data_IF_065440125658
#
_entry.id   IF_065440125658
#
_cell.length_a   1.000
_cell.length_b   1.000
_cell.length_c   1.000
_cell.angle_alpha   90.00
_cell.angle_beta   90.00
_cell.angle_gamma   90.00
#
_symmetry.space_group_name_H-M   'P 1'
#
loop_
_entity.id
_entity.type
_entity.pdbx_description
1 polymer ?
#
# COMPACT_ATOMS: atom_id res chain seq x y z
N UNK A 1 6.25 2.98 1.30
CA UNK A 1 6.13 4.58 1.59
C UNK A 1 6.15 5.46 2.82
N UNK A 2 7.04 6.15 2.66
CA UNK A 2 6.86 7.33 4.02
C UNK A 2 6.18 8.34 3.81
N UNK A 3 5.68 9.47 4.33
CA UNK A 3 5.50 10.75 4.22
C UNK A 3 6.48 11.58 3.71
N UNK A 4 7.04 11.98 2.75
CA UNK A 4 8.48 12.94 2.52
C UNK A 4 8.22 14.45 2.72
N UNK A 5 7.85 15.27 3.87
CA UNK A 5 8.01 16.29 3.62
C UNK A 5 8.72 17.12 2.46
N UNK A 6 9.58 16.84 1.97
CA UNK A 6 10.11 17.88 0.82
C UNK A 6 9.03 17.39 -0.49
N UNK A 7 8.99 16.07 -0.53
CA UNK A 7 8.06 15.92 -1.50
C UNK A 7 6.88 16.77 -1.36
N UNK A 8 6.46 16.59 -0.56
CA UNK A 8 5.32 17.97 -0.39
C UNK A 8 5.09 19.35 -0.85
N UNK A 9 6.67 20.02 -0.85
CA UNK A 9 6.92 20.97 -1.04
C UNK A 9 6.53 21.21 -2.59
N UNK A 10 6.91 19.83 -3.59
CA UNK A 10 6.59 20.28 -4.75
C UNK A 10 4.81 20.51 -5.32
N UNK A 11 4.09 19.76 -4.09
CA UNK A 11 2.77 19.91 -4.50
C UNK A 11 2.58 21.30 -4.51
N UNK A 12 2.86 22.31 -4.02
CA UNK A 12 2.62 23.59 -3.98
C UNK A 12 2.39 24.00 -5.76
N UNK A 13 0.77 24.54 -5.98
CA UNK A 13 0.40 24.83 -7.06
C UNK A 13 -1.15 23.26 -7.67
N UNK A 14 -0.85 22.19 -7.10
CA UNK A 14 -1.80 21.45 -7.29
C UNK A 14 -2.66 20.83 -6.04
N UNK A 15 -2.24 21.40 -5.14
CA UNK A 15 -2.72 21.43 -4.08
C UNK A 15 -4.42 21.82 -3.98
N UNK A 16 -5.07 21.93 -4.45
CA UNK A 16 -6.89 22.34 -4.44
C UNK A 16 -6.86 20.37 -5.86
N UNK A 17 -6.63 20.70 -6.31
CA UNK A 17 -6.87 19.39 -7.44
C UNK A 17 -6.57 18.08 -6.19
N UNK A 18 -5.43 18.10 -5.71
CA UNK A 18 -5.35 16.78 -3.94
C UNK A 18 -6.72 17.27 -4.01
N UNK A 19 -7.19 18.35 -2.88
CA UNK A 19 -8.08 18.29 -1.94
C UNK A 19 -9.42 17.94 -2.78
N UNK A 20 -9.46 18.08 -3.98
CA UNK A 20 -10.62 18.01 -4.95
C UNK A 20 -10.93 16.38 -5.07
N UNK A 21 -9.67 16.25 -5.37
CA UNK A 21 -9.54 14.29 -5.53
C UNK A 21 -10.06 13.35 -3.97
N UNK A 22 -9.78 14.08 -3.13
CA UNK A 22 -9.66 13.76 -1.65
C UNK A 22 -11.10 14.21 -1.18
N UNK A 23 -11.91 14.78 -1.73
CA UNK A 23 -13.56 15.26 -1.72
C UNK A 23 -14.39 13.93 -2.27
N UNK A 24 -13.49 13.86 -3.60
CA UNK A 24 -14.34 13.01 -4.69
C UNK A 24 -13.90 11.56 -4.30
N UNK A 25 -13.21 11.13 -3.02
CA UNK A 25 -13.12 9.92 -2.77
C UNK A 25 -13.74 10.00 -1.64
N UNK A 26 -14.18 10.76 -0.68
CA UNK A 26 -14.85 10.97 0.51
C UNK A 26 -16.25 10.62 -0.28
N UNK A 27 -16.41 11.21 -0.78
CA UNK A 27 -18.36 10.94 -1.71
C UNK A 27 -18.42 9.76 -1.86
N UNK A 28 -16.84 8.78 -2.66
CA UNK A 28 -17.71 7.82 -3.17
C UNK A 28 -17.21 6.62 -1.65
N UNK A 29 -16.41 6.83 -0.79
CA UNK A 29 -16.59 6.17 0.37
C UNK A 29 -17.89 6.53 1.23
N UNK A 30 -17.97 7.49 1.38
CA UNK A 30 -19.82 7.03 1.85
C UNK A 30 -20.95 6.83 1.36
N UNK A 31 -21.19 6.82 -0.26
CA UNK A 31 -21.95 5.70 -1.15
C UNK A 31 -21.33 4.34 -0.77
N UNK A 32 -20.20 4.03 -0.66
CA UNK A 32 -19.62 2.97 -0.58
C UNK A 32 -20.49 1.97 1.09
N UNK A 33 -20.51 3.00 2.03
CA UNK A 33 -20.89 2.80 3.34
C UNK A 33 -22.77 2.43 3.39
N UNK A 34 -23.08 3.68 2.48
CA UNK A 34 -24.21 4.02 2.19
C UNK A 34 -25.01 2.56 1.51
N UNK A 35 -24.28 2.25 0.49
CA UNK A 35 -24.28 0.89 -0.40
C UNK A 35 -24.65 -0.29 0.91
N UNK A 36 -24.02 -0.38 1.46
CA UNK A 36 -23.67 -1.84 2.37
C UNK A 36 -25.00 -1.45 3.59
N UNK A 37 -24.90 -0.22 3.79
CA UNK A 37 -26.23 -0.13 4.97
C UNK A 37 -27.90 -0.32 4.07
N UNK A 38 -28.19 0.36 2.72
CA UNK A 38 -29.11 0.36 1.89
C UNK A 38 -29.26 -1.96 1.57
N UNK A 39 -28.04 -2.18 1.56
CA UNK A 39 -28.07 -3.89 1.29
C UNK A 39 -28.72 -4.64 2.28
N UNK A 40 -28.12 -3.98 3.67
CA UNK A 40 -28.59 -4.21 4.99
C UNK A 40 -30.18 -4.69 5.19
N UNK A 41 -30.60 -3.32 5.09
CA UNK A 41 -31.94 -2.68 5.46
C UNK A 41 -32.65 -3.45 3.96
N UNK A 42 -31.94 -3.83 2.97
CA UNK A 42 -32.96 -4.44 1.59
C UNK A 42 -33.17 -6.05 2.28
N UNK A 43 -32.05 -6.57 2.89
CA UNK A 43 -32.31 -7.56 3.21
C UNK A 43 -33.38 -8.17 4.41
N UNK A 44 -33.31 -6.85 5.27
CA UNK A 44 -34.48 -6.79 6.38
C UNK A 44 -35.93 -7.00 6.11
N UNK A 45 -35.82 -6.04 4.83
CA UNK A 45 -37.36 -6.54 4.47
C UNK A 45 -37.76 -7.35 3.38
N UNK A 46 -36.71 -8.45 3.18
CA UNK A 46 -36.91 -9.37 2.91
C UNK A 46 -37.61 -10.50 3.66
N UNK A 47 -36.77 -10.00 4.84
CA UNK A 47 -37.09 -11.41 5.85
C UNK A 47 -38.06 -11.16 6.89
N UNK A 48 -38.87 -9.89 6.62
CA UNK A 48 -39.70 -9.73 6.90
C UNK A 48 -41.34 -9.78 5.94
N UNK A 49 -40.71 -10.78 4.93
CA UNK A 49 -42.17 -10.86 4.38
C UNK A 49 -42.69 -9.94 3.35
N UNK A 50 -42.19 -8.41 3.69
CA UNK A 50 -42.70 -7.50 2.36
C UNK A 50 -42.99 -7.61 1.26
N UNK A 51 -44.38 -6.99 0.50
CA UNK A 51 -44.42 -7.26 -0.91
C UNK A 51 -43.20 -6.58 -1.78
N UNK A 52 -43.55 -6.73 -2.69
CA UNK A 52 -42.26 -6.41 -4.01
C UNK A 52 -42.20 -5.05 -4.46
N UNK A 53 -43.63 -4.37 -3.91
CA UNK A 53 -43.80 -2.94 -3.85
C UNK A 53 -42.91 -1.98 -2.91
N UNK A 54 -42.73 -2.90 -1.72
CA UNK A 54 -42.15 -2.40 -0.41
C UNK A 54 -40.45 -2.29 -0.76
N UNK A 55 -39.94 -2.99 -1.75
CA UNK A 55 -38.55 -3.29 -2.23
C UNK A 55 -38.41 -2.64 -3.14
N UNK A 56 -38.81 -1.92 -3.68
CA UNK A 56 -38.75 -1.45 -4.89
C UNK A 56 -37.66 -0.19 -4.97
N UNK A 57 -38.47 0.39 -3.69
CA UNK A 57 -37.75 1.67 -3.32
C UNK A 57 -35.76 1.46 -2.72
N UNK A 58 -35.84 0.55 -1.43
CA UNK A 58 -34.64 -0.32 -1.23
C UNK A 58 -33.49 -0.37 -2.58
N UNK A 59 -34.34 -1.51 -3.57
CA UNK A 59 -33.44 -2.01 -4.18
C UNK A 59 -32.41 -0.36 -5.75
N UNK A 60 -33.62 0.50 -5.35
CA UNK A 60 -33.26 1.68 -6.53
C UNK A 60 -32.78 2.78 -5.61
N UNK A 61 -32.45 2.38 -4.77
CA UNK A 61 -31.17 3.52 -3.58
C UNK A 61 -30.23 3.07 -3.47
N UNK A 62 -30.20 1.34 -3.78
CA UNK A 62 -28.81 0.75 -3.49
C UNK A 62 -28.22 0.44 -4.87
N UNK A 63 -29.18 0.38 -5.72
CA UNK A 63 -28.63 0.46 -7.33
C UNK A 63 -27.85 1.73 -7.58
N UNK A 64 -29.09 2.82 -7.31
CA UNK A 64 -28.80 4.19 -7.63
C UNK A 64 -27.44 4.19 -6.89
N UNK A 65 -27.48 3.84 -5.93
CA UNK A 65 -25.80 4.46 -4.89
C UNK A 65 -24.27 3.28 -5.61
N UNK A 66 -24.51 2.33 -6.32
CA UNK A 66 -23.87 1.51 -6.81
C UNK A 66 -23.08 2.29 -7.66
N UNK A 67 -23.88 2.78 -8.69
CA UNK A 67 -23.77 3.86 -10.26
C UNK A 67 -22.64 4.92 -9.59
N UNK A 68 -23.53 5.88 -8.59
CA UNK A 68 -22.95 7.19 -8.12
C UNK A 68 -21.53 6.83 -7.71
N UNK A 69 -21.44 5.86 -6.91
CA UNK A 69 -19.93 5.59 -6.37
C UNK A 69 -19.50 5.05 -7.30
N UNK A 70 -19.52 4.43 -8.34
CA UNK A 70 -18.69 4.38 -9.76
C UNK A 70 -18.05 5.37 -10.63
N UNK A 71 -19.22 6.46 -10.44
CA UNK A 71 -19.14 7.55 -11.55
C UNK A 71 -18.21 8.44 -10.63
N UNK A 72 -18.20 8.50 -9.21
CA UNK A 72 -17.15 9.46 -8.40
C UNK A 72 -16.18 8.52 -8.40
N UNK A 73 -15.63 7.66 -8.03
CA UNK A 73 -14.77 6.71 -8.34
C UNK A 73 -13.77 6.98 -9.69
N UNK A 74 -14.57 6.62 -10.64
CA UNK A 74 -14.46 6.93 -11.98
C UNK A 74 -13.30 8.56 -12.00
N UNK A 75 -14.57 9.60 -11.94
CA UNK A 75 -13.92 11.00 -11.52
C UNK A 75 -12.65 11.33 -10.91
N UNK A 76 -12.28 10.35 -9.63
CA UNK A 76 -11.36 10.79 -8.45
C UNK A 76 -10.43 10.06 -9.14
N UNK A 77 -10.51 9.17 -10.00
CA UNK A 77 -9.10 8.69 -10.61
C UNK A 77 -8.41 9.49 -11.77
N UNK A 78 -9.77 10.28 -12.93
CA UNK A 78 -9.19 10.58 -13.92
C UNK A 78 -8.60 12.58 -13.14
N UNK A 79 -9.15 12.81 -12.26
CA UNK A 79 -8.76 13.97 -11.58
C UNK A 79 -7.29 13.63 -11.20
N UNK A 80 -7.00 12.22 -10.47
CA UNK A 80 -5.81 12.40 -9.87
C UNK A 80 -4.69 11.74 -10.83
N UNK A 81 -4.85 11.16 -12.04
CA UNK A 81 -4.21 10.97 -13.09
C UNK A 81 -3.62 12.32 -13.72
N UNK A 82 -4.56 13.12 -13.99
CA UNK A 82 -4.36 14.35 -14.88
C UNK A 82 -3.22 15.77 -13.98
N UNK A 83 -3.74 15.65 -12.49
CA UNK A 83 -3.24 15.87 -11.58
C UNK A 83 -1.61 15.67 -11.56
N UNK A 84 -1.51 14.07 -11.28
CA UNK A 84 0.35 13.57 -11.08
C UNK A 84 0.50 13.51 -12.34
N UNK A 85 0.63 13.76 -14.11
CA UNK A 85 0.57 13.96 -15.23
C UNK A 85 1.20 15.40 -15.18
N UNK A 86 0.59 16.30 -14.53
CA UNK A 86 1.39 18.16 -14.48
C UNK A 86 2.32 18.23 -13.38
N UNK A 87 2.25 17.43 -12.16
CA UNK A 87 3.36 17.38 -11.52
C UNK A 87 4.55 17.02 -11.97
N UNK A 88 4.56 15.74 -12.80
CA UNK A 88 5.34 15.14 -13.58
C UNK A 88 6.10 16.20 -14.60
N UNK A 89 5.38 16.98 -15.42
CA UNK A 89 5.83 18.06 -16.45
C UNK A 89 6.05 18.98 -15.63
N UNK A 90 6.15 19.54 -14.50
CA UNK A 90 6.56 20.60 -13.94
C UNK A 90 7.80 20.20 -12.81
N UNK A 91 8.17 18.93 -12.62
CA UNK A 91 9.32 18.47 -12.31
C UNK A 91 9.99 18.06 -13.48
N UNK A 92 9.78 17.49 -14.64
CA UNK A 92 10.56 17.32 -15.69
C UNK A 92 11.55 18.70 -16.29
N UNK A 93 10.28 19.71 -16.15
CA UNK A 93 10.91 21.39 -16.88
C UNK A 93 12.05 21.92 -15.72
N UNK A 94 11.45 21.56 -14.33
CA UNK A 94 12.77 22.05 -13.29
C UNK A 94 13.81 21.49 -13.51
N UNK A 95 14.32 19.94 -13.27
CA UNK A 95 15.13 18.89 -13.59
C UNK A 95 16.18 19.51 -14.96
N UNK A 96 15.18 19.53 -16.28
CA UNK A 96 15.74 20.18 -17.12
C UNK A 96 16.33 21.60 -16.98
N UNK A 97 15.83 22.58 -16.70
CA UNK A 97 16.14 23.73 -16.57
C UNK A 97 17.58 23.69 -15.77
N UNK A 98 17.33 22.50 -14.15
CA UNK A 98 18.68 22.91 -13.67
C UNK A 98 19.93 21.85 -14.61
N UNK A 99 19.70 21.15 -14.94
CA UNK A 99 20.41 20.39 -16.11
C UNK A 99 21.37 21.46 -17.03
N UNK A 100 20.81 22.48 -17.63
CA UNK A 100 20.96 23.12 -18.77
C UNK A 100 21.73 24.52 -17.79
N UNK A 101 21.39 24.36 -16.47
CA UNK A 101 22.13 25.81 -15.66
C UNK A 101 23.35 25.39 -14.90
N UNK A 102 23.58 23.88 -14.81
CA UNK A 102 24.60 23.48 -14.34
C UNK A 102 25.87 23.10 -15.96
N UNK A 103 25.50 23.63 -17.06
CA UNK A 103 26.18 23.40 -17.85
C UNK A 103 26.74 22.18 -18.34
N UNK A 104 27.63 21.99 -19.25
CA UNK A 104 28.07 20.84 -20.35
C UNK A 104 29.32 20.65 -19.26
N UNK A 105 29.91 21.60 -18.32
CA UNK A 105 30.86 20.84 -17.13
C UNK A 105 30.58 19.83 -16.19
N UNK A 106 29.32 19.32 -16.00
CA UNK A 106 28.79 18.66 -14.77
C UNK A 106 28.06 17.54 -15.70
N UNK A 107 27.17 17.87 -16.57
CA UNK A 107 26.85 16.66 -18.02
C UNK A 107 27.87 15.63 -18.33
N UNK A 108 28.98 16.33 -18.47
CA UNK A 108 30.21 14.99 -18.85
C UNK A 108 30.42 14.89 -18.07
N UNK A 109 30.58 15.05 -16.72
CA UNK A 109 31.28 14.20 -15.47
C UNK A 109 30.34 13.19 -15.04
N UNK A 110 29.10 13.10 -15.27
CA UNK A 110 28.02 12.22 -14.66
C UNK A 110 27.81 11.07 -16.11
N UNK A 111 27.23 9.96 -16.10
CA UNK A 111 26.97 8.97 -16.59
C UNK A 111 26.12 9.23 -17.18
N UNK A 112 25.61 9.45 -18.37
CA UNK A 112 24.25 10.12 -19.16
C UNK A 112 23.18 9.67 -18.90
N UNK A 113 23.62 7.82 -18.71
CA UNK A 113 22.51 7.11 -18.58
C UNK A 113 21.84 6.95 -17.18
N UNK A 114 22.72 7.60 -16.10
CA UNK A 114 22.28 7.70 -14.62
C UNK A 114 21.60 8.99 -14.25
N UNK A 115 21.65 9.57 -15.33
CA UNK A 115 20.95 11.38 -15.25
C UNK A 115 19.33 11.15 -16.25
N UNK A 116 19.36 10.31 -17.21
CA UNK A 116 18.45 10.22 -18.00
C UNK A 116 17.64 8.70 -17.12
N UNK A 117 17.67 8.01 -16.19
CA UNK A 117 17.38 7.14 -15.33
C UNK A 117 16.76 7.82 -14.39
N UNK A 118 17.18 9.08 -13.63
CA UNK A 118 17.01 9.39 -12.61
C UNK A 118 15.29 10.39 -13.39
N UNK A 119 15.65 10.89 -14.19
CA UNK A 119 14.63 12.03 -14.86
C UNK A 119 13.74 11.51 -15.11
N UNK A 120 13.84 9.86 -15.76
CA UNK A 120 12.74 9.37 -16.69
C UNK A 120 11.94 8.45 -15.04
N UNK A 121 12.55 7.24 -14.43
CA UNK A 121 12.14 6.58 -13.91
C UNK A 121 12.11 7.15 -12.54
N UNK A 122 12.91 8.30 -11.90
CA UNK A 122 12.68 8.90 -11.13
C UNK A 122 11.31 9.71 -10.56
N UNK A 123 11.41 10.41 -11.79
CA UNK A 123 9.64 11.41 -12.16
C UNK A 123 9.00 10.82 -12.23
N UNK A 124 8.76 9.29 -12.92
CA UNK A 124 7.44 8.36 -13.26
C UNK A 124 7.21 7.90 -11.76
N UNK A 125 8.18 7.26 -10.67
CA UNK A 125 7.63 6.53 -9.49
C UNK A 125 6.48 7.92 -8.70
N UNK A 126 6.70 9.49 -8.98
CA UNK A 126 6.00 10.52 -8.29
C UNK A 126 4.78 10.16 -9.03
N UNK A 127 4.41 9.96 -9.76
CA UNK A 127 3.15 9.63 -10.48
C UNK A 127 2.17 9.62 -9.44
N UNK A 128 3.23 8.02 -9.25
CA UNK A 128 1.97 6.60 -8.27
C UNK A 128 2.00 7.26 -6.79
N UNK A 129 2.83 7.88 -6.27
CA UNK A 129 2.87 9.13 -5.08
C UNK A 129 1.86 9.77 -5.06
N UNK A 130 1.94 11.05 -6.26
CA UNK A 130 0.69 12.35 -5.90
C UNK A 130 -0.61 11.70 -6.59
N UNK A 131 -0.39 11.19 -7.71
CA UNK A 131 -1.79 10.52 -8.27
C UNK A 131 -2.48 9.57 -7.35
N UNK A 132 -1.75 8.84 -6.66
CA UNK A 132 -2.57 7.64 -5.92
C UNK A 132 -2.40 7.80 -4.70
N UNK A 133 -0.73 7.55 -3.70
CA UNK A 133 -0.83 7.16 -2.70
C UNK A 133 -1.06 8.74 -1.66
N UNK A 134 -0.68 9.87 -2.14
CA UNK A 134 -1.08 10.75 -1.23
C UNK A 134 -3.11 11.14 -1.28
N UNK A 135 -3.11 10.96 -2.26
CA UNK A 135 -4.87 11.40 -1.67
C UNK A 135 -5.63 10.41 -0.93
N UNK A 136 -5.29 8.50 -1.52
CA UNK A 136 -5.46 7.28 -1.17
C UNK A 136 -5.21 7.60 0.66
N UNK A 137 -4.00 8.14 0.99
CA UNK A 137 -3.53 8.19 2.61
C UNK A 137 -4.69 8.99 3.25
N UNK A 138 -4.92 10.50 2.83
CA UNK A 138 -6.47 11.72 3.36
C UNK A 138 -7.67 10.39 3.07
N UNK A 139 -7.78 9.75 2.50
CA UNK A 139 -8.94 9.25 2.33
C UNK A 139 -8.69 7.94 3.32
N UNK A 140 -7.80 7.20 3.28
CA UNK A 140 -7.52 6.05 4.33
C UNK A 140 -7.77 6.78 6.17
N UNK A 141 -7.15 7.92 5.81
CA UNK A 141 -6.96 8.40 7.38
C UNK A 141 -8.93 8.76 7.73
N UNK A 142 -9.36 9.48 6.81
CA UNK A 142 -10.80 9.79 7.20
C UNK A 142 -12.08 8.67 7.52
N UNK A 143 -11.55 7.27 6.61
CA UNK A 143 -12.58 6.40 5.87
C UNK A 143 -12.71 5.37 7.80
N UNK A 144 -12.06 5.24 8.62
CA UNK A 144 -12.38 4.98 9.61
C UNK A 144 -12.99 5.65 10.55
N UNK A 145 -12.92 6.96 11.05
CA UNK A 145 -13.83 7.17 11.20
C UNK A 145 -15.19 7.96 10.90
N UNK A 146 -15.72 8.17 9.58
CA UNK A 146 -16.54 7.78 8.90
C UNK A 146 -17.43 6.69 9.22
N UNK A 147 -16.79 5.58 8.78
CA UNK A 147 -17.46 4.43 9.05
C UNK A 147 -18.04 4.17 11.22
N UNK A 148 -16.35 4.56 11.68
CA UNK A 148 -17.29 4.34 13.26
C UNK A 148 -18.29 5.93 13.61
N UNK A 149 -18.49 6.62 12.95
CA UNK A 149 -19.55 7.82 13.43
C UNK A 149 -20.89 6.89 12.18
N UNK A 150 -20.83 6.31 11.41
CA UNK A 150 -21.82 6.09 10.94
C UNK A 150 -22.69 5.04 11.91
N UNK A 151 -21.76 3.80 11.99
CA UNK A 151 -22.38 2.56 12.87
C UNK A 151 -22.53 2.87 14.18
N UNK A 152 -22.14 4.38 15.09
CA UNK A 152 -22.07 4.04 16.31
C UNK A 152 -23.82 5.35 16.03
N UNK A 153 -23.81 6.19 15.21
CA UNK A 153 -25.14 6.14 15.12
C UNK A 153 -26.07 5.06 15.47
N UNK A 154 -26.09 4.06 14.28
CA UNK A 154 -27.36 2.92 14.54
C UNK A 154 -27.13 2.47 15.88
N UNK A 155 -26.12 2.22 15.91
CA UNK A 155 -25.75 0.83 17.37
C UNK A 155 -24.36 1.06 17.90
N UNK A 156 -24.42 1.79 19.00
CA UNK A 156 -23.39 2.26 19.76
C UNK A 156 -21.86 1.19 20.46
N UNK A 157 -22.79 -0.04 20.89
CA UNK A 157 -22.18 -1.13 21.39
C UNK A 157 -21.43 -1.93 20.22
N UNK A 158 -22.31 -1.90 18.88
CA UNK A 158 -21.49 -2.95 17.78
C UNK A 158 -20.23 -1.82 17.34
N UNK A 159 -20.34 -0.64 17.17
CA UNK A 159 -19.78 0.24 16.61
C UNK A 159 -18.32 0.09 17.37
N UNK A 160 -18.37 0.14 19.04
CA UNK A 160 -17.24 0.13 19.85
C UNK A 160 -16.64 -1.04 19.78
N UNK A 161 -17.21 -2.44 19.47
CA UNK A 161 -16.67 -3.67 19.56
C UNK A 161 -15.74 -4.07 18.04
N UNK A 162 -16.75 -2.94 16.82
CA UNK A 162 -15.79 -3.16 15.40
C UNK A 162 -14.71 -2.03 15.97
N UNK A 163 -14.68 -1.07 16.45
CA UNK A 163 -13.43 -0.16 16.63
C UNK A 163 -12.18 -0.89 17.56
N UNK A 164 -12.57 -1.36 18.44
CA UNK A 164 -11.67 -2.25 19.25
C UNK A 164 -10.86 -3.18 19.02
N UNK A 165 -11.80 -4.20 17.97
CA UNK A 165 -11.21 -4.99 16.98
C UNK A 165 -10.47 -4.23 15.63
N UNK A 166 -10.67 -3.15 15.66
CA UNK A 166 -10.10 -3.25 14.66
C UNK A 166 -8.28 -2.50 14.93
N UNK A 167 -8.41 -1.72 15.86
CA UNK A 167 -7.07 -0.79 16.83
C UNK A 167 -7.10 -2.45 17.06
N UNK A 168 -7.12 -2.98 17.62
CA UNK A 168 -6.27 -4.50 18.19
C UNK A 168 -5.81 -4.86 16.51
N UNK A 169 -6.14 -5.25 15.47
CA UNK A 169 -5.68 -6.16 14.09
C UNK A 169 -4.99 -4.63 13.70
N UNK A 170 -4.27 -3.60 13.63
CA UNK A 170 -3.70 -2.57 13.36
C UNK A 170 -2.77 -2.44 14.94
N UNK A 171 -3.02 -2.21 15.93
CA UNK A 171 -1.41 -2.53 16.95
C UNK A 171 -0.97 -3.55 17.32
N UNK A 172 -1.50 -4.65 17.49
CA UNK A 172 -0.96 -6.16 18.03
C UNK A 172 0.33 -6.32 16.83
N UNK A 173 0.29 -6.37 15.16
CA UNK A 173 1.06 -6.26 14.37
C UNK A 173 2.16 -5.62 14.61
N UNK A 174 2.21 -4.27 15.13
CA UNK A 174 3.30 -3.16 15.27
C UNK A 174 4.14 -3.71 16.49
N UNK A 175 3.77 -4.61 17.67
CA UNK A 175 4.82 -5.10 18.74
C UNK A 175 5.61 -5.58 17.98
N UNK A 176 5.33 -6.87 16.99
CA UNK A 176 6.45 -7.18 16.12
C UNK A 176 7.26 -6.89 15.32
N UNK A 177 6.74 -5.35 14.60
CA UNK A 177 7.80 -4.66 13.79
C UNK A 177 8.78 -4.60 13.64
N UNK A 178 9.56 -4.07 15.06
CA UNK A 178 10.54 -3.99 15.06
C UNK A 178 11.40 -5.04 15.10
N UNK A 179 11.59 -6.13 15.55
CA UNK A 179 12.21 -7.20 15.02
C UNK A 179 12.24 -7.92 14.38
N UNK A 180 11.23 -7.86 13.58
CA UNK A 180 10.92 -7.86 11.95
C UNK A 180 12.04 -7.16 11.21
N UNK A 181 11.81 -5.73 11.46
CA UNK A 181 12.82 -4.93 10.55
C UNK A 181 14.13 -5.46 10.87
N UNK A 182 14.60 -5.68 11.36
CA UNK A 182 16.21 -5.73 12.14
C UNK A 182 16.35 -7.22 11.35
N UNK A 183 15.62 -8.20 11.53
CA UNK A 183 15.86 -9.66 11.10
C UNK A 183 15.59 -9.64 9.50
N UNK A 184 14.66 -8.69 8.53
CA UNK A 184 14.90 -8.91 7.30
C UNK A 184 15.93 -7.84 6.94
N UNK A 185 16.94 -6.87 7.92
CA UNK A 185 18.10 -6.10 6.92
C UNK A 185 18.75 -7.31 7.35
N UNK A 186 19.10 -8.46 8.34
CA UNK A 186 19.91 -8.84 8.59
C UNK A 186 19.95 -10.30 7.25
N UNK A 187 19.02 -10.33 7.10
CA UNK A 187 18.75 -11.45 6.02
C UNK A 187 19.06 -10.89 4.73
N UNK A 188 19.22 -9.82 4.59
CA UNK A 188 19.69 -8.92 2.94
C UNK A 188 20.70 -9.09 2.99
N UNK A 189 21.16 -8.48 4.40
CA UNK A 189 23.05 -8.61 4.07
C UNK A 189 23.48 -9.98 3.73
N UNK A 190 23.18 -11.17 4.26
CA UNK A 190 23.54 -12.11 4.69
C UNK A 190 22.94 -13.03 2.90
N UNK A 191 21.95 -12.53 2.68
CA UNK A 191 21.70 -12.67 1.15
C UNK A 191 22.99 -12.22 0.06
N UNK A 192 23.48 -10.65 0.52
CA UNK A 192 24.12 -10.14 -0.30
C UNK A 192 25.41 -10.88 -0.31
N UNK A 193 26.08 -11.06 1.11
CA UNK A 193 26.87 -12.41 1.07
C UNK A 193 27.09 -13.50 0.39
N UNK A 194 26.02 -14.25 0.71
CA UNK A 194 25.80 -15.22 -0.25
C UNK A 194 26.46 -15.21 -1.27
N UNK A 195 25.63 -14.21 -2.04
CA UNK A 195 25.47 -13.82 -3.93
C UNK A 195 26.36 -13.61 -4.11
N UNK A 196 27.68 -12.85 -3.66
CA UNK A 196 28.86 -12.71 -3.78
C UNK A 196 29.56 -14.10 -4.11
N UNK A 197 29.65 -14.71 -2.02
CA UNK A 197 30.39 -16.00 -2.09
C UNK A 197 30.01 -16.99 -3.62
N UNK A 198 28.87 -17.11 -3.99
CA UNK A 198 28.46 -17.88 -4.95
C UNK A 198 28.83 -17.56 -6.20
N UNK A 199 28.99 -16.12 -6.88
CA UNK A 199 29.52 -15.71 -7.97
C UNK A 199 31.06 -16.13 -8.02
N UNK A 200 31.59 -15.70 -6.66
CA UNK A 200 32.97 -15.84 -6.69
C UNK A 200 33.43 -17.51 -7.07
N UNK A 201 32.71 -18.46 -6.35
CA UNK A 201 32.67 -19.95 -6.95
C UNK A 201 32.58 -20.41 -7.86
N UNK A 202 31.61 -19.82 -9.01
CA UNK A 202 31.56 -19.98 -10.16
C UNK A 202 32.15 -19.85 -10.70
N UNK A 203 32.86 -18.62 -10.47
CA UNK A 203 33.85 -17.92 -11.70
C UNK A 203 35.02 -18.71 -11.44
N UNK A 204 35.42 -19.09 -9.87
CA UNK A 204 36.77 -19.74 -10.03
C UNK A 204 36.52 -21.38 -9.82
N UNK A 205 35.64 -21.59 -10.44
CA UNK A 205 35.12 -23.37 -10.31
C UNK A 205 36.04 -24.29 -11.24
N UNK A 206 37.23 -23.04 -12.12
CA UNK A 206 38.07 -24.30 -12.75
C UNK A 206 38.89 -24.56 -11.64
N UNK A 207 39.61 -23.49 -11.38
CA UNK A 207 40.62 -23.24 -9.87
C UNK A 207 40.42 -24.43 -9.42
N UNK A 208 39.22 -24.44 -8.81
CA UNK A 208 38.48 -24.90 -7.47
C UNK A 208 38.30 -26.54 -8.05
N UNK A 209 37.76 -27.10 -9.70
CA UNK A 209 38.01 -28.43 -10.04
C UNK A 209 39.95 -28.66 -10.15
N UNK A 210 40.64 -28.01 -10.38
CA UNK A 210 42.37 -28.47 -10.62
C UNK A 210 42.76 -28.37 -9.41
N UNK A 211 42.71 -28.22 -8.21
CA UNK A 211 43.43 -28.15 -7.24
C UNK A 211 41.89 -28.91 -6.05
N UNK A 212 41.01 -29.77 -6.50
CA UNK A 212 40.22 -30.89 -5.92
C UNK A 212 39.46 -30.16 -4.70
N UNK A 213 39.57 -29.10 -4.77
CA UNK A 213 38.55 -27.92 -3.67
C UNK A 213 37.27 -27.54 -3.64
N UNK A 214 36.54 -28.46 -5.24
CA UNK A 214 35.35 -28.21 -5.57
C UNK A 214 33.80 -28.73 -4.16
N UNK A 215 34.12 -29.79 -3.65
CA UNK A 215 33.44 -30.47 -2.61
C UNK A 215 33.55 -29.47 -1.29
N UNK A 216 34.84 -29.47 -0.76
CA UNK A 216 34.45 -28.48 0.31
C UNK A 216 34.10 -27.26 0.34
N UNK A 217 34.51 -26.15 -1.24
CA UNK A 217 33.50 -25.07 -1.35
C UNK A 217 32.11 -25.16 -1.10
N UNK A 218 31.98 -26.59 -2.13
CA UNK A 218 30.48 -26.83 -1.97
C UNK A 218 29.54 -26.86 -0.99
N UNK A 219 30.35 -27.65 0.16
CA UNK A 219 29.48 -27.81 1.42
C UNK A 219 29.47 -26.57 2.42
N UNK A 220 30.75 -25.82 2.40
CA UNK A 220 30.70 -24.37 2.71
C UNK A 220 29.43 -23.32 2.19
N UNK A 221 29.13 -23.77 1.34
CA UNK A 221 27.94 -22.94 0.37
C UNK A 221 26.58 -23.75 0.61
N UNK A 222 26.61 -24.60 0.88
CA UNK A 222 25.49 -25.07 1.61
C UNK A 222 24.92 -25.34 2.49
N UNK A 223 25.92 -24.46 3.43
CA UNK A 223 25.67 -24.04 4.90
C UNK A 223 25.18 -22.53 5.28
N UNK A 224 26.01 -22.03 4.16
CA UNK A 224 25.35 -20.73 4.06
C UNK A 224 24.37 -20.47 3.61
N UNK A 225 23.84 -21.06 2.71
CA UNK A 225 22.54 -21.32 2.11
C UNK A 225 21.09 -21.74 2.82
N UNK A 226 21.77 -22.96 3.67
CA UNK A 226 20.71 -23.28 4.98
C UNK A 226 20.35 -22.16 5.64
N UNK A 227 21.50 -21.33 6.22
CA UNK A 227 21.52 -20.20 7.10
C UNK A 227 20.56 -19.20 6.78
N UNK A 228 20.87 -19.22 5.55
CA UNK A 228 20.07 -18.01 4.45
C UNK A 228 18.37 -18.26 4.21
N UNK A 229 18.65 -19.57 4.05
CA UNK A 229 17.05 -20.24 4.39
C UNK A 229 16.24 -20.43 5.01
N UNK A 230 16.94 -20.51 6.27
CA UNK A 230 16.19 -20.21 8.26
C UNK A 230 15.60 -18.90 8.44
N UNK A 231 17.04 -18.01 7.95
CA UNK A 231 16.54 -16.65 8.81
C UNK A 231 15.86 -16.16 7.71
N UNK A 232 15.01 -16.51 6.29
CA UNK A 232 13.86 -16.39 4.99
C UNK A 232 12.81 -17.06 5.89
N UNK A 233 13.03 -18.28 6.37
CA UNK A 233 11.52 -18.81 6.84
C UNK A 233 10.77 -17.71 7.74
N UNK A 234 12.46 -17.70 8.94
CA UNK A 234 11.58 -16.83 9.87
C UNK A 234 11.29 -15.71 9.83
N UNK A 235 11.62 -14.92 8.90
CA UNK A 235 10.45 -13.74 8.26
C UNK A 235 9.24 -13.87 7.54
N UNK A 236 9.28 -15.10 7.01
CA UNK A 236 7.75 -15.44 6.62
C UNK A 236 7.08 -15.85 7.43
N UNK A 237 7.48 -17.17 8.33
CA UNK A 237 6.35 -17.15 9.61
C UNK A 237 6.19 -16.07 10.76
N UNK A 238 7.25 -15.07 11.03
CA UNK A 238 6.72 -13.88 11.74
C UNK A 238 5.89 -12.69 10.88
N UNK A 239 5.96 -12.44 9.35
CA UNK A 239 4.98 -11.95 8.50
C UNK A 239 3.68 -12.17 8.59
N UNK A 240 3.60 -13.63 8.47
CA UNK A 240 2.13 -14.84 8.61
C UNK A 240 1.52 -14.78 9.56
N UNK A 241 2.00 -14.83 11.04
CA UNK A 241 1.79 -14.79 12.32
C UNK A 241 1.33 -13.39 12.55
N UNK A 242 1.71 -12.26 11.92
CA UNK A 242 0.45 -11.06 12.31
C UNK A 242 -0.40 -10.86 11.23
N UNK A 243 -0.37 -11.32 9.93
CA UNK A 243 -1.63 -11.51 9.31
C UNK A 243 -2.05 -12.38 9.96
N UNK A 244 -1.56 -13.51 10.52
CA UNK A 244 -2.97 -14.35 10.88
C UNK A 244 -3.96 -13.36 12.07
N UNK A 245 -2.67 -12.79 13.14
CA UNK A 245 -3.38 -11.95 14.23
C UNK A 245 -4.33 -10.84 13.70
N UNK A 246 -4.27 -10.18 12.55
CA UNK A 246 -4.93 -9.27 11.91
C UNK A 246 -6.73 -9.72 11.36
N UNK A 247 -6.33 -11.07 10.67
CA UNK A 247 -7.70 -11.96 10.43
C UNK A 247 -8.15 -12.27 11.63
N UNK A 248 -7.45 -13.18 12.75
CA UNK A 248 -8.42 -13.29 13.85
C UNK A 248 -9.27 -12.27 14.35
N UNK A 249 -8.33 -10.98 14.57
CA UNK A 249 -8.73 -9.74 14.76
C UNK A 249 -10.30 -9.06 14.54
N UNK A 250 -10.05 -9.05 12.82
CA UNK A 250 -11.28 -8.70 12.60
C UNK A 250 -12.17 -10.12 12.39
N UNK A 251 -12.21 -11.50 12.32
CA UNK A 251 -13.27 -12.00 12.05
C UNK A 251 -14.00 -11.96 14.07
N UNK A 252 -12.87 -12.28 14.95
CA UNK A 252 -13.64 -12.29 16.23
C UNK A 252 -14.58 -11.15 16.32
N UNK A 253 -13.44 -9.89 15.67
CA UNK A 253 -14.21 -8.58 15.94
C UNK A 253 -15.71 -8.80 14.95
N UNK A 254 -16.35 -9.34 14.33
CA UNK A 254 -17.28 -9.47 13.32
C UNK A 254 -18.40 -10.60 13.93
N UNK A 255 -17.81 -11.28 14.81
CA UNK A 255 -18.37 -12.19 15.59
C UNK A 255 -18.76 -12.06 17.00
N UNK A 256 -18.26 -11.09 17.79
CA UNK A 256 -18.77 -10.72 18.65
C UNK A 256 -19.70 -9.42 18.29
N UNK A 257 -19.59 -8.90 17.45
CA UNK A 257 -20.09 -7.65 16.77
C UNK A 257 -22.42 -8.22 16.31
N UNK A 258 -22.08 -9.50 15.62
CA UNK A 258 -23.01 -10.21 15.39
C UNK A 258 -23.91 -10.59 16.70
N UNK A 259 -23.46 -10.65 17.32
CA UNK A 259 -24.02 -11.34 18.77
C UNK A 259 -24.67 -10.35 20.03
N UNK A 260 -24.50 -9.13 19.84
CA UNK A 260 -25.03 -8.28 20.87
C UNK A 260 -26.29 -7.59 20.29
#
# INVERSE_FOLDING_TARGET
MHFDFRLWRFTRGVRPRIFFTVLLGIFSTILGVARLALLGWLIGLIFQGQSLSGLVIPIVLTGGSIILRGLFEHWRIMVAHHTAAMVQKTLRQNLYDKIVELGPGYAGRQRSGELVLSMVDGVEQLETYFGEYLPQLLISAITPLLIFSFVAFLDLPVALTLFIAAMIALAAPSLWHKFDLKKSQDRQKAYAVFASEFLDAVQGLGTLKSFGQSRPRSEFLTEKARDLFRSTMWVLATNSLSRGITDTSIALGAAVALGL
#
